data_IF_701497238914
#
_entry.id   IF_701497238914
#
_cell.length_a   1.000
_cell.length_b   1.000
_cell.length_c   1.000
_cell.angle_alpha   90.00
_cell.angle_beta   90.00
_cell.angle_gamma   90.00
#
_symmetry.space_group_name_H-M   'P 1'
#
loop_
_entity.id
_entity.type
_entity.pdbx_description
1 polymer ?
#
# COMPACT_ATOMS: atom_id res chain seq x y z
N UNK A 1 -2.03 -11.59 16.12
CA UNK A 1 -2.71 -9.95 15.98
C UNK A 1 -2.56 -9.45 14.48
N UNK A 2 -3.16 -9.98 13.23
CA UNK A 2 -3.47 -9.59 12.18
C UNK A 2 -3.03 -7.90 12.06
N UNK A 3 -1.81 -7.64 11.88
CA UNK A 3 -1.43 -6.17 11.68
C UNK A 3 -2.46 -5.13 11.27
N UNK A 4 -3.57 -4.66 11.57
CA UNK A 4 -4.54 -3.91 10.99
C UNK A 4 -4.40 -2.66 10.03
N UNK A 5 -2.99 -2.52 9.69
CA UNK A 5 -2.27 -1.90 8.61
C UNK A 5 -1.45 -1.89 7.46
N UNK A 6 -1.68 -1.72 5.91
CA UNK A 6 -0.64 -1.79 4.85
C UNK A 6 -0.15 -0.61 4.56
N UNK A 7 1.18 -0.94 4.89
CA UNK A 7 2.35 0.63 4.56
C UNK A 7 3.09 0.27 3.28
N UNK A 8 3.16 1.06 2.71
CA UNK A 8 4.08 1.07 1.08
C UNK A 8 4.65 2.39 1.62
N UNK A 9 6.18 2.07 0.62
CA UNK A 9 7.21 3.34 0.77
C UNK A 9 7.04 4.51 -0.83
N UNK A 10 6.23 3.76 -1.95
CA UNK A 10 5.94 4.62 -3.24
C UNK A 10 4.59 5.16 -3.00
N UNK A 11 5.06 6.95 -2.79
CA UNK A 11 4.04 7.71 -2.82
C UNK A 11 3.16 7.59 -4.55
N UNK A 12 3.65 7.29 -5.46
CA UNK A 12 2.30 6.91 -6.42
C UNK A 12 2.05 6.09 -6.21
N UNK A 13 2.57 4.43 -5.48
CA UNK A 13 1.37 3.59 -5.70
C UNK A 13 0.56 3.66 -4.39
N UNK A 14 1.03 4.48 -3.52
CA UNK A 14 -0.21 5.14 -2.53
C UNK A 14 -1.17 5.74 -2.76
N UNK A 15 -0.61 6.98 -3.89
CA UNK A 15 -1.91 7.62 -4.72
C UNK A 15 -3.07 6.97 -5.15
N UNK A 16 -2.55 5.59 -6.16
CA UNK A 16 -2.94 4.63 -7.19
C UNK A 16 -3.72 3.96 -6.15
N UNK A 17 -3.04 3.30 -4.94
CA UNK A 17 -4.43 2.87 -3.94
C UNK A 17 -5.26 3.30 -3.23
N UNK A 18 -5.13 4.70 -3.18
CA UNK A 18 -5.93 5.51 -2.48
C UNK A 18 -7.37 5.55 -3.68
N UNK A 19 -6.67 5.77 -4.81
CA UNK A 19 -7.64 6.52 -5.69
C UNK A 19 -8.52 5.07 -5.92
N UNK A 20 -8.20 4.03 -6.18
CA UNK A 20 -9.08 2.63 -6.69
C UNK A 20 -9.54 2.09 -5.50
N UNK A 21 -9.75 2.08 -4.16
CA UNK A 21 -10.08 1.73 -3.25
C UNK A 21 -10.76 3.10 -2.61
N UNK A 22 -11.05 4.12 -2.61
CA UNK A 22 -11.32 4.82 -2.21
C UNK A 22 -10.93 5.20 -0.87
N UNK A 23 -9.66 4.82 -0.59
CA UNK A 23 -9.07 4.81 1.15
C UNK A 23 -8.28 5.89 1.01
N UNK A 24 -8.45 7.21 2.31
CA UNK A 24 -6.95 7.76 2.40
C UNK A 24 -6.27 7.07 3.17
N UNK A 25 -4.92 7.40 3.08
CA UNK A 25 -3.77 6.88 4.09
C UNK A 25 -3.23 7.92 5.05
N UNK A 26 -2.61 7.12 5.87
CA UNK A 26 -1.77 8.68 7.47
C UNK A 26 -0.20 8.69 6.71
N UNK A 27 0.69 9.62 6.99
CA UNK A 27 1.43 9.78 6.27
C UNK A 27 2.62 9.66 7.72
N UNK A 28 3.33 8.62 7.81
CA UNK A 28 4.35 8.03 8.70
C UNK A 28 5.28 8.00 8.53
N UNK A 29 6.61 7.88 9.78
CA UNK A 29 8.04 7.99 9.75
C UNK A 29 7.93 6.20 9.65
N UNK A 30 9.05 5.17 8.72
CA UNK A 30 8.91 3.67 8.40
C UNK A 30 9.88 3.75 10.24
N UNK A 31 9.02 2.60 10.71
CA UNK A 31 9.68 2.19 11.88
C UNK A 31 11.50 1.65 11.74
N UNK A 32 11.71 1.07 10.92
CA UNK A 32 12.92 0.43 10.37
C UNK A 32 14.12 1.29 9.90
N UNK A 33 13.61 3.07 9.40
CA UNK A 33 14.48 3.62 8.59
C UNK A 33 13.69 5.12 9.00
N UNK A 34 14.08 5.89 9.95
CA UNK A 34 13.32 6.90 10.26
C UNK A 34 13.27 8.21 9.43
N UNK A 35 14.16 7.85 8.67
CA UNK A 35 14.53 8.64 7.51
C UNK A 35 13.40 8.98 6.68
N UNK A 36 13.29 7.81 6.27
CA UNK A 36 12.11 7.53 5.38
C UNK A 36 10.59 7.15 5.15
N UNK A 37 9.97 8.40 4.88
CA UNK A 37 8.66 8.06 5.33
C UNK A 37 7.69 6.88 4.07
N UNK A 38 6.56 5.98 5.26
CA UNK A 38 5.78 5.31 4.58
C UNK A 38 4.12 5.80 4.43
N UNK A 39 3.32 5.60 3.83
CA UNK A 39 1.98 5.91 3.63
C UNK A 39 1.10 4.53 3.92
N UNK A 40 0.22 4.26 4.97
CA UNK A 40 -0.18 3.95 5.73
C UNK A 40 -1.53 3.72 5.78
N UNK A 41 -2.15 2.82 5.13
CA UNK A 41 -3.82 2.55 4.70
C UNK A 41 -4.05 1.35 5.82
N UNK A 42 -5.29 1.60 6.52
CA UNK A 42 -6.16 0.43 7.04
C UNK A 42 -6.20 -0.70 6.55
N UNK A 43 -6.30 -1.86 6.47
CA UNK A 43 -6.75 -3.11 5.59
C UNK A 43 -7.63 -3.64 5.79
N UNK A 44 -8.10 -3.27 4.75
CA UNK A 44 -9.46 -3.78 4.39
C UNK A 44 -9.06 -4.59 3.21
N UNK A 45 -10.58 -5.68 3.24
CA UNK A 45 -10.90 -6.31 1.95
C UNK A 45 -10.30 -6.25 0.10
N UNK A 46 -10.74 -4.88 0.50
CA UNK A 46 -10.50 -4.36 -1.15
C UNK A 46 -9.07 -3.50 -0.99
N UNK A 47 -8.54 -2.95 -0.21
CA UNK A 47 -7.07 -2.72 -0.93
C UNK A 47 -6.39 -4.38 -0.87
N UNK A 48 -6.55 -5.66 -0.02
CA UNK A 48 -6.05 -6.41 -0.26
C UNK A 48 -6.25 -7.20 -2.15
N UNK A 49 -7.00 -7.26 -2.02
CA UNK A 49 -7.63 -7.91 -3.26
C UNK A 49 -7.26 -6.44 -4.63
N UNK A 50 -7.06 -5.40 -4.26
CA UNK A 50 -6.24 -4.77 -5.40
C UNK A 50 -4.87 -4.57 -5.31
N UNK A 51 -4.13 -4.71 -4.53
CA UNK A 51 -3.03 -5.09 -4.06
C UNK A 51 -2.06 -6.64 -4.72
N UNK A 52 -3.37 -7.36 -4.41
CA UNK A 52 -2.56 -8.42 -4.91
C UNK A 52 -2.96 -9.09 -6.50
N UNK A 53 -4.35 -7.97 -7.26
CA UNK A 53 -4.27 -7.98 -8.60
C UNK A 53 -2.97 -7.24 -9.11
N UNK A 54 -2.37 -5.72 -9.02
CA UNK A 54 -1.42 -5.56 -9.27
C UNK A 54 -0.31 -6.36 -9.04
N UNK A 55 0.13 -6.88 -7.85
CA UNK A 55 0.95 -7.95 -7.58
C UNK A 55 1.26 -8.92 -8.81
N UNK A 56 -0.42 -9.75 -9.41
CA UNK A 56 -0.02 -10.48 -10.83
C UNK A 56 0.33 -10.22 -11.59
N UNK A 57 -0.09 -8.57 -12.13
CA UNK A 57 -0.20 -8.12 -13.20
C UNK A 57 1.07 -7.53 -13.42
N UNK A 58 1.96 -7.31 -12.50
CA UNK A 58 3.54 -7.08 -11.95
C UNK A 58 4.21 -8.57 -12.64
N UNK A 59 3.81 -9.76 -11.83
CA UNK A 59 4.37 -10.92 -12.54
C UNK A 59 4.08 -11.32 -13.72
N UNK A 60 2.90 -10.92 -14.39
CA UNK A 60 3.14 -11.45 -15.72
C UNK A 60 3.12 -10.61 -16.52
N UNK A 61 3.70 -9.16 -16.58
CA UNK A 61 4.15 -8.16 -17.52
C UNK A 61 6.01 -7.98 -16.82
N UNK A 62 6.64 -8.39 -16.05
CA UNK A 62 7.50 -7.97 -15.99
C UNK A 62 8.88 -9.50 -16.17
N UNK A 63 8.43 -9.99 -17.12
CA UNK A 63 8.59 -11.15 -18.34
C UNK A 63 8.96 -10.88 -19.61
#
# INVERSE_FOLDING_TARGET
MLTERYAVRNKYMANALGFITNQKYSVEKDVNNPNKTVFVFKCTVELMNAVTELTQLKKKYSN
#
